data_IF_360348913909
#
_entry.id   IF_360348913909
#
_cell.length_a   1.000
_cell.length_b   1.000
_cell.length_c   1.000
_cell.angle_alpha   90.00
_cell.angle_beta   90.00
_cell.angle_gamma   90.00
#
_symmetry.space_group_name_H-M   'P 1'
#
loop_
_entity.id
_entity.type
_entity.pdbx_description
1 polymer ?
#
# COMPACT_ATOMS: atom_id res chain seq x y z
N UNK A 1 7.63 5.49 -42.65
CA UNK A 1 7.88 6.42 -42.01
C UNK A 1 7.59 5.83 -40.73
N UNK A 2 6.82 5.10 -40.13
CA UNK A 2 6.90 4.11 -39.18
C UNK A 2 8.45 3.51 -38.65
N UNK A 3 8.99 2.90 -39.51
CA UNK A 3 10.61 2.63 -39.21
C UNK A 3 11.92 3.07 -39.45
N UNK A 4 11.64 4.47 -39.60
CA UNK A 4 12.47 5.45 -39.14
C UNK A 4 12.31 5.37 -37.42
N UNK A 5 11.32 5.57 -37.07
CA UNK A 5 11.34 6.02 -36.00
C UNK A 5 11.46 4.95 -34.72
N UNK A 6 11.56 3.66 -35.28
CA UNK A 6 12.21 2.73 -34.56
C UNK A 6 13.46 2.62 -33.91
N UNK A 7 14.08 3.08 -34.94
CA UNK A 7 15.77 3.07 -34.98
C UNK A 7 16.25 4.14 -33.34
N UNK A 8 15.47 4.52 -32.66
CA UNK A 8 16.15 5.56 -31.63
C UNK A 8 15.83 4.57 -30.25
N UNK A 9 16.67 3.93 -29.94
CA UNK A 9 16.71 3.02 -28.63
C UNK A 9 17.01 4.82 -27.74
N UNK A 10 15.77 4.82 -26.60
CA UNK A 10 16.09 5.94 -25.91
C UNK A 10 15.99 5.08 -24.49
N UNK A 11 16.89 5.60 -23.47
CA UNK A 11 17.32 4.75 -22.35
C UNK A 11 16.92 5.49 -21.28
N UNK A 12 15.67 5.09 -20.32
CA UNK A 12 15.36 6.22 -19.44
C UNK A 12 15.90 5.49 -18.30
N UNK A 13 16.22 6.12 -17.16
CA UNK A 13 16.21 5.87 -15.59
C UNK A 13 16.75 6.82 -14.72
N UNK A 14 16.45 6.74 -13.33
CA UNK A 14 17.03 7.27 -12.40
C UNK A 14 17.71 8.45 -12.32
N UNK A 15 18.91 7.81 -13.45
CA UNK A 15 19.87 8.91 -13.28
C UNK A 15 20.01 9.51 -14.99
N UNK A 16 19.31 8.91 -15.67
CA UNK A 16 19.00 9.87 -16.79
C UNK A 16 17.75 9.75 -17.37
N UNK A 17 17.06 10.99 -16.60
CA UNK A 17 15.48 11.33 -16.73
C UNK A 17 15.36 11.67 -17.94
N UNK A 18 14.08 11.85 -18.42
CA UNK A 18 13.23 12.28 -19.77
C UNK A 18 12.47 13.29 -19.44
N UNK A 19 12.42 14.62 -19.68
CA UNK A 19 11.42 16.08 -19.31
C UNK A 19 10.70 15.77 -20.77
N UNK A 20 9.24 15.86 -20.30
CA UNK A 20 8.45 15.22 -21.42
C UNK A 20 8.25 16.20 -22.33
N UNK A 21 8.27 17.69 -21.81
CA UNK A 21 7.80 18.89 -22.08
C UNK A 21 9.11 19.53 -23.25
N UNK A 22 10.29 18.89 -22.79
CA UNK A 22 11.21 19.90 -22.75
C UNK A 22 11.53 18.81 -24.14
N UNK A 23 11.50 17.52 -23.91
CA UNK A 23 12.08 16.32 -25.41
C UNK A 23 11.45 16.66 -26.71
N UNK A 24 11.96 16.36 -27.56
CA UNK A 24 12.07 16.14 -29.06
C UNK A 24 10.31 15.10 -28.90
N UNK A 25 9.70 15.69 -29.68
CA UNK A 25 7.66 14.43 -29.97
C UNK A 25 8.33 13.27 -30.03
N UNK A 26 9.69 13.04 -31.33
CA UNK A 26 9.86 11.81 -31.82
C UNK A 26 10.44 11.00 -30.62
N UNK A 27 10.86 11.31 -29.61
CA UNK A 27 11.64 10.71 -28.55
C UNK A 27 10.54 10.35 -27.71
N UNK A 28 9.43 11.35 -27.20
CA UNK A 28 8.57 11.26 -26.18
C UNK A 28 7.60 9.83 -27.07
N UNK A 29 7.16 9.83 -28.49
CA UNK A 29 6.58 9.32 -29.16
C UNK A 29 7.03 7.66 -29.09
N UNK A 30 8.57 7.93 -29.28
CA UNK A 30 9.18 6.18 -29.14
C UNK A 30 9.03 5.41 -27.68
N UNK A 31 9.02 6.15 -27.02
CA UNK A 31 8.95 5.28 -25.61
C UNK A 31 7.53 5.22 -25.14
N UNK A 32 6.38 6.16 -25.75
CA UNK A 32 4.96 5.75 -25.79
C UNK A 32 4.77 4.56 -26.56
N UNK A 33 5.42 4.13 -27.62
CA UNK A 33 5.05 3.01 -28.23
C UNK A 33 5.61 1.57 -28.06
N UNK A 34 6.71 1.68 -26.90
CA UNK A 34 7.07 0.68 -26.05
C UNK A 34 6.09 0.47 -25.06
N UNK A 35 5.70 1.62 -24.38
CA UNK A 35 4.56 1.75 -23.04
C UNK A 35 3.15 0.99 -23.69
N UNK A 36 2.86 1.04 -24.71
CA UNK A 36 1.80 0.49 -25.30
C UNK A 36 2.29 -1.07 -26.15
N UNK A 37 2.89 -1.60 -26.39
CA UNK A 37 3.93 -2.74 -26.34
C UNK A 37 3.67 -3.46 -24.94
N UNK A 38 4.37 -2.94 -24.12
CA UNK A 38 4.00 -3.47 -22.39
C UNK A 38 2.39 -3.86 -22.03
N UNK A 39 2.12 -2.86 -22.08
CA UNK A 39 0.09 -2.72 -22.01
C UNK A 39 -0.77 -3.44 -22.52
N UNK A 40 -0.09 -3.87 -23.90
CA UNK A 40 -0.43 -5.19 -24.57
C UNK A 40 -0.36 -6.47 -24.42
N UNK A 41 0.69 -6.18 -23.35
CA UNK A 41 1.57 -7.84 -23.19
C UNK A 41 2.18 -8.66 -24.72
N UNK A 42 2.47 -7.60 -25.66
CA UNK A 42 3.02 -8.14 -26.88
C UNK A 42 4.21 -8.66 -27.07
N UNK A 43 4.81 -9.89 -27.31
CA UNK A 43 5.95 -10.98 -27.24
C UNK A 43 6.28 -11.07 -29.01
N UNK A 44 5.62 -10.82 -29.91
CA UNK A 44 6.31 -10.92 -31.31
C UNK A 44 7.56 -10.76 -31.32
N UNK A 45 7.55 -9.66 -31.26
CA UNK A 45 8.93 -8.59 -31.49
C UNK A 45 9.53 -7.87 -30.14
N UNK A 46 9.57 -8.87 -29.47
CA UNK A 46 9.93 -9.22 -27.76
C UNK A 46 11.34 -8.79 -27.61
N UNK A 47 12.11 -7.29 -27.52
CA UNK A 47 13.39 -7.43 -27.36
C UNK A 47 13.66 -6.20 -25.70
N UNK A 48 14.63 -6.87 -25.05
CA UNK A 48 15.22 -5.77 -24.26
C UNK A 48 15.15 -4.39 -24.52
N UNK A 49 14.87 -3.86 -23.12
CA UNK A 49 14.38 -1.74 -23.72
C UNK A 49 16.30 -1.93 -23.14
N UNK A 50 16.25 -0.57 -23.48
CA UNK A 50 17.44 0.13 -23.44
C UNK A 50 17.27 0.49 -22.43
N UNK A 51 16.25 0.78 -21.65
CA UNK A 51 15.91 1.31 -20.11
C UNK A 51 16.10 0.62 -19.08
N UNK A 52 16.08 -1.21 -19.19
CA UNK A 52 16.04 -2.58 -18.39
C UNK A 52 17.08 -1.85 -17.67
N UNK A 53 18.41 -2.10 -18.19
CA UNK A 53 19.33 -1.85 -17.23
C UNK A 53 19.56 -0.92 -16.15
N UNK A 54 18.85 0.72 -16.43
CA UNK A 54 18.85 1.56 -15.74
C UNK A 54 17.81 1.09 -14.44
N UNK A 55 16.56 0.92 -14.92
CA UNK A 55 15.58 0.06 -14.15
C UNK A 55 14.29 -0.66 -14.71
N UNK A 56 13.97 -1.88 -14.21
CA UNK A 56 14.93 -2.04 -12.95
C UNK A 56 15.81 -3.01 -12.97
N UNK A 57 16.45 -2.63 -13.85
CA UNK A 57 17.50 -3.72 -13.38
C UNK A 57 17.78 -4.62 -14.34
N UNK A 58 19.36 -5.26 -14.98
CA UNK A 58 19.46 -6.13 -15.38
C UNK A 58 19.59 -7.47 -14.84
N UNK A 59 19.56 -8.85 -15.52
CA UNK A 59 19.59 -9.73 -15.39
C UNK A 59 20.95 -10.39 -15.97
N UNK A 60 22.05 -11.31 -15.26
CA UNK A 60 23.45 -11.31 -16.09
C UNK A 60 22.86 -12.34 -17.31
N UNK A 61 23.49 -12.28 -18.35
CA UNK A 61 23.65 -13.06 -19.34
C UNK A 61 23.99 -14.44 -19.25
N UNK A 62 24.93 -14.83 -17.93
CA UNK A 62 25.06 -15.87 -17.66
C UNK A 62 24.12 -16.88 -16.23
N UNK A 63 23.30 -15.92 -16.00
CA UNK A 63 22.60 -16.60 -14.64
C UNK A 63 21.43 -17.84 -15.08
N UNK A 64 21.88 -18.59 -14.58
CA UNK A 64 20.97 -19.91 -15.24
C UNK A 64 19.43 -19.68 -15.25
N UNK A 65 18.37 -20.05 -16.53
CA UNK A 65 17.39 -19.70 -16.83
C UNK A 65 16.99 -21.16 -16.10
N UNK A 66 15.91 -21.16 -15.17
CA UNK A 66 15.17 -22.28 -14.65
C UNK A 66 13.73 -23.02 -15.01
N UNK A 67 13.43 -23.70 -14.61
CA UNK A 67 12.59 -24.43 -14.28
C UNK A 67 12.13 -24.84 -13.13
N UNK A 68 10.36 -24.30 -12.74
CA UNK A 68 10.26 -24.25 -11.17
C UNK A 68 8.45 -24.72 -11.22
N UNK A 69 8.22 -25.51 -10.78
CA UNK A 69 6.66 -26.03 -10.35
C UNK A 69 6.28 -25.28 -8.75
N UNK A 70 5.50 -24.79 -8.41
CA UNK A 70 5.13 -23.89 -7.73
C UNK A 70 2.99 -24.31 -7.21
N UNK A 71 3.22 -24.82 -5.67
CA UNK A 71 1.55 -24.93 -5.86
C UNK A 71 1.25 -23.27 -5.32
N UNK A 72 -0.01 -23.05 -6.17
CA UNK A 72 -0.26 -21.26 -6.12
C UNK A 72 -1.52 -21.63 -5.40
N UNK A 73 -1.91 -21.00 -4.32
CA UNK A 73 -3.46 -20.64 -3.79
C UNK A 73 -4.50 -20.43 -4.45
N UNK A 74 -5.15 -20.19 -5.71
CA UNK A 74 -5.92 -19.37 -6.39
C UNK A 74 -7.25 -19.57 -6.27
N UNK A 75 -7.17 -19.60 -4.46
CA UNK A 75 -9.18 -18.96 -3.54
C UNK A 75 -8.32 -17.68 -3.17
N UNK A 76 -9.34 -16.57 -3.31
CA UNK A 76 -9.16 -15.46 -3.09
C UNK A 76 -10.32 -14.90 -3.17
N UNK A 77 -11.17 -14.18 -1.17
CA UNK A 77 -12.17 -13.40 -0.97
C UNK A 77 -11.08 -12.56 -0.50
N UNK A 78 -11.78 -10.97 -1.21
CA UNK A 78 -10.77 -9.59 -0.88
C UNK A 78 -11.13 -9.41 0.58
N UNK A 79 -10.84 -8.27 0.72
CA UNK A 79 -11.25 -7.39 2.34
C UNK A 79 -12.34 -6.66 1.31
N UNK A 80 -13.64 -6.19 2.58
CA UNK A 80 -14.34 -5.28 2.67
C UNK A 80 -14.34 -4.07 1.94
N UNK A 81 -14.99 -4.20 0.53
CA UNK A 81 -15.02 -2.58 -0.07
C UNK A 81 -14.45 -1.49 1.06
N UNK A 82 -15.25 -0.98 2.13
CA UNK A 82 -14.82 -0.05 2.96
C UNK A 82 -13.30 0.01 3.25
N UNK A 83 -12.30 -0.80 3.10
CA UNK A 83 -10.51 -0.40 3.19
C UNK A 83 -10.33 -0.31 1.51
N UNK A 84 -10.85 0.44 0.89
CA UNK A 84 -10.64 0.96 -0.29
C UNK A 84 -9.19 1.24 -0.83
N UNK A 85 -8.52 2.52 0.61
CA UNK A 85 -7.22 2.72 0.08
C UNK A 85 -6.07 1.46 -0.26
N UNK A 86 -6.53 -0.18 0.45
CA UNK A 86 -5.40 -1.15 0.06
C UNK A 86 -6.06 -1.67 -1.21
N UNK A 87 -6.31 -0.58 -2.04
CA UNK A 87 -6.51 -1.11 -3.61
C UNK A 87 -7.51 -2.11 -4.17
N UNK A 88 -8.74 -2.03 -3.24
CA UNK A 88 -9.97 -2.48 -3.74
C UNK A 88 -10.43 -2.65 -4.63
N UNK A 89 -11.20 -3.73 -5.50
CA UNK A 89 -11.04 -5.19 -4.92
C UNK A 89 -9.40 -5.76 -4.96
N UNK A 90 -8.98 -4.94 -6.13
CA UNK A 90 -7.01 -5.76 -6.58
C UNK A 90 -6.84 -7.03 -7.08
N UNK A 91 -6.90 -7.43 -7.74
CA UNK A 91 -6.37 -9.32 -7.92
C UNK A 91 -5.26 -9.43 -6.76
N UNK A 92 -5.70 -10.51 -6.46
CA UNK A 92 -4.06 -11.12 -5.31
C UNK A 92 -2.99 -11.58 -6.15
N UNK A 93 -2.34 -11.25 -5.59
CA UNK A 93 -0.89 -11.89 -6.14
C UNK A 93 -0.13 -12.70 -5.48
N UNK A 94 0.36 -14.00 -6.11
CA UNK A 94 1.04 -14.49 -5.27
C UNK A 94 2.87 -14.74 -5.70
N UNK A 95 3.71 -14.29 -5.23
CA UNK A 95 4.73 -14.52 -5.16
C UNK A 95 5.56 -15.66 -5.85
N UNK A 96 6.38 -15.45 -6.33
CA UNK A 96 7.20 -17.09 -7.40
C UNK A 96 8.39 -17.21 -6.80
N UNK A 97 9.11 -15.95 -6.58
CA UNK A 97 10.40 -16.39 -6.40
C UNK A 97 11.21 -16.42 -7.48
N UNK A 98 10.64 -16.19 -8.80
CA UNK A 98 11.23 -15.87 -10.49
C UNK A 98 11.10 -14.54 -10.79
N UNK A 99 11.97 -14.18 -11.71
CA UNK A 99 12.16 -12.77 -12.46
C UNK A 99 12.54 -13.34 -13.82
N UNK A 100 11.70 -12.87 -14.72
CA UNK A 100 12.03 -12.87 -16.28
C UNK A 100 12.79 -11.56 -16.73
N UNK A 101 14.01 -12.36 -17.37
CA UNK A 101 15.15 -11.30 -17.72
C UNK A 101 14.89 -10.58 -18.84
N UNK A 102 15.10 -9.32 -18.93
CA UNK A 102 14.57 -8.27 -20.02
C UNK A 102 14.64 -8.92 -21.48
N UNK A 103 13.06 -8.58 -22.08
CA UNK A 103 13.03 -8.93 -23.43
C UNK A 103 12.76 -10.56 -23.55
N UNK A 104 12.96 -11.26 -22.30
CA UNK A 104 12.82 -12.58 -22.80
C UNK A 104 11.66 -13.25 -22.32
N UNK A 105 11.53 -14.43 -23.06
CA UNK A 105 10.10 -15.18 -23.17
C UNK A 105 10.03 -16.09 -21.70
N UNK A 106 9.04 -15.94 -21.04
CA UNK A 106 8.60 -17.17 -19.93
C UNK A 106 7.38 -17.71 -20.60
N UNK A 107 7.84 -19.47 -19.89
CA UNK A 107 6.33 -19.96 -20.27
C UNK A 107 5.52 -20.39 -19.05
N UNK A 108 4.37 -20.27 -18.89
CA UNK A 108 3.68 -20.55 -17.59
C UNK A 108 2.91 -21.85 -17.98
N UNK A 109 2.64 -22.92 -17.34
CA UNK A 109 2.13 -24.10 -17.67
C UNK A 109 1.00 -24.33 -16.36
N UNK A 110 -0.08 -24.00 -16.76
CA UNK A 110 -1.50 -24.82 -15.98
C UNK A 110 -1.05 -26.28 -15.30
N UNK A 111 -0.88 -27.24 -14.54
CA UNK A 111 -0.82 -28.14 -14.05
C UNK A 111 -2.63 -28.78 -13.72
N UNK A 112 -3.62 -28.16 -14.16
CA UNK A 112 -4.70 -28.81 -14.62
C UNK A 112 -5.71 -28.01 -15.27
N UNK A 113 -6.07 -28.60 -16.56
CA UNK A 113 -7.02 -27.78 -17.53
C UNK A 113 -8.37 -27.20 -16.46
N UNK A 114 -8.45 -27.19 -15.70
CA UNK A 114 -9.51 -26.75 -14.71
C UNK A 114 -9.44 -24.80 -14.09
N UNK A 115 -8.07 -25.04 -14.33
CA UNK A 115 -7.72 -23.51 -14.25
C UNK A 115 -7.58 -22.98 -15.31
N UNK A 116 -7.69 -23.59 -16.23
CA UNK A 116 -7.09 -22.68 -18.02
C UNK A 116 -8.59 -21.56 -17.96
N UNK A 117 -8.34 -20.43 -18.41
CA UNK A 117 -9.15 -19.05 -18.25
C UNK A 117 -9.89 -18.33 -16.77
N UNK A 118 -9.74 -19.54 -15.79
CA UNK A 118 -11.00 -19.36 -14.60
C UNK A 118 -9.85 -18.35 -13.66
N UNK A 119 -9.69 -16.87 -14.54
CA UNK A 119 -9.24 -15.95 -13.16
C UNK A 119 -7.85 -15.81 -13.04
N UNK A 120 -7.35 -16.26 -13.50
CA UNK A 120 -5.77 -16.60 -13.45
C UNK A 120 -4.89 -15.67 -14.30
N UNK A 121 -3.82 -14.89 -14.07
CA UNK A 121 -3.01 -14.14 -15.02
C UNK A 121 -1.69 -14.29 -14.48
N UNK A 122 -0.71 -14.24 -15.06
CA UNK A 122 1.02 -13.54 -15.10
C UNK A 122 0.90 -12.04 -15.17
N UNK A 123 1.51 -11.84 -14.26
CA UNK A 123 2.07 -10.51 -14.17
C UNK A 123 3.86 -10.53 -13.71
N UNK A 124 4.38 -9.53 -14.96
CA UNK A 124 6.10 -9.51 -14.90
C UNK A 124 6.43 -7.88 -14.58
N UNK A 125 7.03 -7.44 -13.61
CA UNK A 125 6.96 -6.25 -13.04
C UNK A 125 6.51 -6.28 -12.31
N UNK A 126 6.90 -5.65 -10.67
CA UNK A 126 6.07 -5.17 -9.42
C UNK A 126 5.62 -3.33 -9.30
N UNK A 127 6.50 -2.33 -10.01
CA UNK A 127 6.03 -1.16 -10.04
C UNK A 127 4.62 -1.00 -11.05
N UNK A 128 3.48 -0.71 -10.39
CA UNK A 128 2.19 -0.49 -10.66
C UNK A 128 1.87 0.66 -11.42
N UNK A 129 2.80 1.67 -11.12
CA UNK A 129 2.45 3.25 -11.52
C UNK A 129 2.40 3.62 -12.57
N UNK A 130 1.35 4.34 -13.11
CA UNK A 130 1.63 4.97 -14.54
C UNK A 130 1.80 6.22 -14.29
N UNK A 131 3.08 6.54 -15.15
CA UNK A 131 3.24 8.09 -15.35
C UNK A 131 3.28 8.54 -16.26
N UNK A 132 2.66 7.90 -17.47
CA UNK A 132 2.44 8.62 -18.57
C UNK A 132 1.54 10.16 -18.39
N UNK A 133 1.00 10.21 -17.56
CA UNK A 133 1.03 11.96 -17.38
C UNK A 133 1.35 12.83 -16.40
N UNK A 134 2.93 11.87 -16.15
CA UNK A 134 4.22 13.08 -15.26
C UNK A 134 4.75 13.89 -16.71
N UNK A 135 5.22 15.11 -16.38
CA UNK A 135 5.88 15.91 -17.09
C UNK A 135 7.53 15.18 -17.39
N UNK A 136 7.90 14.87 -15.93
CA UNK A 136 9.37 14.08 -16.20
C UNK A 136 9.42 12.61 -15.62
N UNK A 137 10.11 12.16 -16.53
CA UNK A 137 10.19 10.63 -16.20
C UNK A 137 11.44 10.01 -15.72
N UNK A 138 11.77 9.51 -14.76
CA UNK A 138 12.48 8.81 -14.05
C UNK A 138 13.08 7.43 -14.19
N UNK A 139 12.22 6.28 -15.12
CA UNK A 139 12.02 5.21 -15.35
C UNK A 139 10.89 5.85 -16.60
N UNK A 140 11.13 4.29 -17.38
CA UNK A 140 9.95 4.06 -17.98
C UNK A 140 8.48 4.66 -17.79
N UNK A 141 7.46 4.85 -18.09
CA UNK A 141 6.07 5.42 -17.39
C UNK A 141 5.35 4.38 -17.09
N UNK A 142 5.40 3.55 -17.93
CA UNK A 142 4.42 1.76 -17.99
C UNK A 142 5.89 0.81 -17.53
N UNK A 143 5.67 -0.53 -16.27
CA UNK A 143 7.02 -0.87 -16.45
C UNK A 143 6.29 -2.24 -16.30
N UNK A 144 5.08 -2.68 -15.99
CA UNK A 144 4.62 -4.23 -15.99
C UNK A 144 3.65 -4.93 -17.26
N UNK A 145 4.04 -6.03 -17.51
CA UNK A 145 2.94 -6.57 -18.18
C UNK A 145 2.04 -7.67 -17.88
N UNK A 146 0.94 -7.88 -18.10
CA UNK A 146 0.01 -8.49 -17.76
C UNK A 146 -0.67 -9.41 -18.53
N UNK A 147 -1.16 -10.38 -18.72
CA UNK A 147 -1.23 -11.79 -19.48
C UNK A 147 -2.45 -12.72 -19.09
N UNK A 148 -3.72 -12.89 -19.32
CA UNK A 148 -4.23 -13.91 -19.13
C UNK A 148 -3.68 -15.14 -19.12
N UNK A 149 -3.69 -16.06 -18.25
CA UNK A 149 -3.83 -17.27 -18.52
C UNK A 149 -5.19 -18.14 -19.13
N UNK A 150 -4.94 -18.10 -20.21
CA UNK A 150 -6.18 -18.69 -21.41
C UNK A 150 -5.82 -20.35 -22.04
N UNK A 151 -5.01 -20.35 -22.08
CA UNK A 151 -4.32 -21.88 -22.25
C UNK A 151 -3.23 -22.52 -21.67
N UNK A 152 -3.29 -24.36 -21.46
CA UNK A 152 -2.54 -24.64 -20.69
C UNK A 152 -0.86 -23.95 -20.45
N UNK A 153 -0.83 -23.64 -21.80
CA UNK A 153 0.80 -22.95 -21.85
C UNK A 153 0.32 -21.96 -22.47
N UNK A 154 1.01 -20.51 -21.33
CA UNK A 154 0.90 -19.25 -22.02
C UNK A 154 2.11 -18.47 -21.60
N UNK A 155 2.56 -18.11 -23.31
CA UNK A 155 3.74 -17.24 -23.31
C UNK A 155 3.83 -15.95 -22.65
N UNK A 156 4.52 -15.24 -22.05
CA UNK A 156 4.76 -13.69 -21.61
C UNK A 156 6.23 -13.33 -21.48
N UNK A 157 6.60 -11.98 -21.64
CA UNK A 157 7.51 -11.69 -21.42
C UNK A 157 7.19 -9.85 -21.49
N UNK A 158 8.26 -9.38 -21.04
CA UNK A 158 8.44 -7.49 -20.87
C UNK A 158 9.55 -7.18 -20.98
N UNK A 159 9.80 -6.39 -21.62
CA UNK A 159 11.13 -5.63 -22.65
C UNK A 159 11.87 -5.02 -21.62
N UNK A 160 11.18 -4.51 -20.17
CA UNK A 160 12.26 -4.49 -19.45
C UNK A 160 12.46 -5.28 -18.45
N UNK A 161 12.14 -6.66 -18.61
CA UNK A 161 11.77 -7.74 -17.60
C UNK A 161 11.20 -7.26 -15.97
N UNK A 162 11.47 -8.68 -15.51
CA UNK A 162 10.40 -7.91 -13.68
C UNK A 162 10.07 -9.54 -13.44
N UNK A 163 9.94 -9.15 -11.89
CA UNK A 163 9.77 -10.47 -11.05
C UNK A 163 7.93 -10.58 -11.90
N UNK A 164 8.25 -12.43 -11.66
CA UNK A 164 6.89 -12.60 -12.10
C UNK A 164 6.06 -13.29 -10.79
N UNK A 165 4.50 -12.89 -10.57
CA UNK A 165 3.73 -12.82 -10.39
C UNK A 165 2.40 -13.85 -11.15
N UNK A 166 2.02 -14.50 -9.73
CA UNK A 166 0.33 -15.24 -10.43
C UNK A 166 -0.47 -14.54 -9.87
N UNK A 167 -1.44 -13.80 -10.83
CA UNK A 167 -2.63 -12.96 -10.39
C UNK A 167 -3.85 -13.60 -10.16
N UNK A 168 -4.39 -13.51 -8.96
CA UNK A 168 -5.48 -14.23 -8.51
C UNK A 168 -6.90 -13.31 -8.68
N UNK A 169 -8.00 -13.43 -9.86
CA UNK A 169 -9.18 -12.29 -9.57
C UNK A 169 -10.02 -12.58 -8.72
N UNK A 170 -10.78 -11.53 -7.79
CA UNK A 170 -11.23 -11.30 -6.44
C UNK A 170 -12.53 -12.27 -6.83
N UNK A 171 -12.87 -13.11 -5.92
CA UNK A 171 -14.16 -14.62 -6.18
C UNK A 171 -13.54 -15.61 -6.52
N UNK A 172 -12.00 -15.80 -7.25
CA UNK A 172 -11.88 -17.30 -8.10
C UNK A 172 -11.80 -17.73 -6.45
N UNK A 173 -12.29 -19.18 -6.84
CA UNK A 173 -12.10 -20.14 -5.88
C UNK A 173 -11.64 -21.81 -6.33
N UNK A 174 -10.20 -21.45 -7.14
CA UNK A 174 -9.78 -23.06 -7.18
C UNK A 174 -9.14 -24.10 -6.27
N UNK A 175 -8.62 -23.23 -5.14
CA UNK A 175 -8.62 -23.86 -4.41
C UNK A 175 -6.32 -23.73 -4.58
N UNK A 176 -5.66 -24.97 -4.21
CA UNK A 176 -4.23 -25.14 -4.92
C UNK A 176 -3.71 -25.72 -6.37
N UNK A 177 -3.77 -24.65 -7.02
CA UNK A 177 -3.55 -24.71 -8.61
C UNK A 177 -1.37 -25.00 -8.65
N UNK A 178 -1.50 -26.50 -9.40
CA UNK A 178 -0.04 -26.18 -9.42
C UNK A 178 0.52 -25.51 -10.90
N UNK A 179 1.68 -24.79 -10.84
CA UNK A 179 2.23 -23.46 -12.09
C UNK A 179 3.46 -23.74 -12.14
N UNK A 180 3.92 -24.40 -13.62
CA UNK A 180 5.16 -24.33 -13.93
C UNK A 180 5.45 -23.46 -14.76
N UNK A 181 7.12 -22.76 -14.61
CA UNK A 181 7.24 -21.59 -14.68
C UNK A 181 8.66 -21.72 -15.58
N UNK A 182 8.75 -21.78 -16.51
CA UNK A 182 10.24 -22.02 -17.33
C UNK A 182 10.67 -20.28 -17.93
N UNK A 183 11.89 -20.23 -18.40
CA UNK A 183 12.74 -19.51 -18.81
C UNK A 183 12.91 -18.13 -17.92
N UNK A 184 12.45 -18.17 -16.22
CA UNK A 184 13.11 -17.57 -15.29
C UNK A 184 14.05 -17.59 -15.22
N UNK A 185 14.63 -16.54 -14.24
CA UNK A 185 15.53 -16.86 -13.31
C UNK A 185 15.05 -16.78 -11.71
N UNK A 186 15.76 -17.35 -10.54
CA UNK A 186 15.61 -17.08 -9.28
C UNK A 186 15.61 -15.79 -9.06
N UNK A 187 14.60 -15.20 -7.84
CA UNK A 187 14.79 -14.00 -7.44
C UNK A 187 14.83 -14.27 -6.07
N UNK A 188 16.10 -13.50 -5.31
CA UNK A 188 15.68 -13.54 -3.40
C UNK A 188 14.36 -13.65 -3.18
N UNK A 189 14.05 -14.61 -2.06
CA UNK A 189 12.75 -14.49 -1.59
C UNK A 189 13.21 -15.23 -0.07
N UNK A 190 12.59 -14.42 0.77
CA UNK A 190 12.80 -14.73 1.89
C UNK A 190 11.47 -14.67 2.79
N UNK A 191 11.24 -16.17 3.38
CA UNK A 191 9.71 -16.54 3.62
C UNK A 191 9.89 -16.66 5.17
N UNK A 192 9.61 -15.90 6.32
CA UNK A 192 9.48 -16.12 7.97
C UNK A 192 8.65 -17.35 8.09
N UNK A 193 9.64 -18.00 8.74
CA UNK A 193 8.95 -19.57 9.56
C UNK A 193 8.88 -20.37 8.37
N UNK A 194 9.33 -20.25 6.86
CA UNK A 194 9.49 -21.30 5.70
C UNK A 194 11.27 -21.30 5.63
N UNK A 195 11.80 -20.13 5.50
CA UNK A 195 13.54 -20.31 5.01
C UNK A 195 14.19 -19.68 6.19
N UNK A 196 15.33 -20.04 6.38
CA UNK A 196 16.53 -20.05 7.34
C UNK A 196 17.36 -18.58 6.88
N UNK A 197 18.05 -18.12 8.46
CA UNK A 197 18.91 -17.00 8.09
C UNK A 197 20.23 -17.56 7.32
N UNK A 198 20.15 -18.83 7.61
CA UNK A 198 21.84 -19.95 7.49
C UNK A 198 21.44 -20.08 5.65
N UNK A 199 20.32 -20.53 5.20
CA UNK A 199 20.07 -20.48 3.91
C UNK A 199 19.92 -19.23 2.95
N UNK A 200 19.44 -18.39 3.35
CA UNK A 200 19.24 -17.04 2.99
C UNK A 200 20.52 -16.66 2.79
N UNK A 201 21.94 -16.67 3.68
CA UNK A 201 22.99 -16.30 3.41
C UNK A 201 24.08 -16.85 2.62
N UNK A 202 23.79 -18.35 2.78
CA UNK A 202 24.50 -19.13 2.03
C UNK A 202 24.29 -19.29 0.63
N UNK A 203 22.96 -19.08 0.14
CA UNK A 203 22.42 -19.10 -1.07
C UNK A 203 21.16 -18.11 -1.93
N UNK A 204 20.03 -18.06 -1.07
CA UNK A 204 18.85 -16.89 -1.40
C UNK A 204 19.39 -15.67 -1.83
N UNK A 205 20.10 -15.22 -0.80
CA UNK A 205 20.12 -13.69 -1.17
C UNK A 205 21.21 -13.24 -2.23
N UNK A 206 21.69 -14.38 -2.73
CA UNK A 206 22.72 -14.01 -3.97
C UNK A 206 22.43 -14.56 -5.19
N UNK A 207 20.74 -14.94 -5.30
CA UNK A 207 20.07 -15.44 -6.61
C UNK A 207 20.44 -14.11 -7.47
N UNK A 208 19.93 -13.99 -8.88
CA UNK A 208 21.02 -13.20 -9.52
C UNK A 208 19.47 -11.69 -9.62
N UNK A 209 18.66 -11.75 -9.73
CA UNK A 209 17.31 -10.92 -10.00
C UNK A 209 17.77 -9.78 -9.36
N UNK A 210 17.96 -8.63 -9.98
CA UNK A 210 17.80 -7.18 -9.70
C UNK A 210 16.80 -7.06 -8.54
N UNK A 211 15.73 -7.71 -7.92
CA UNK A 211 14.99 -7.20 -6.62
C UNK A 211 14.32 -8.78 -6.02
N UNK A 212 14.24 -7.99 -4.53
CA UNK A 212 13.83 -9.45 -3.96
C UNK A 212 12.59 -9.02 -3.06
N UNK A 213 11.76 -10.42 -2.64
CA UNK A 213 10.80 -10.08 -1.62
C UNK A 213 11.57 -10.57 -0.13
N UNK A 214 10.62 -10.12 0.66
CA UNK A 214 10.96 -10.47 2.15
C UNK A 214 9.31 -10.46 2.34
N UNK A 215 8.86 -11.74 2.72
CA UNK A 215 7.31 -11.99 3.34
C UNK A 215 7.76 -12.45 4.32
N UNK A 216 6.29 -11.67 4.74
CA UNK A 216 6.10 -11.97 6.54
C UNK A 216 4.62 -12.91 6.83
N UNK A 217 4.57 -13.22 6.02
CA UNK A 217 3.13 -13.59 5.52
C UNK A 217 1.70 -12.52 5.60
N UNK A 218 2.14 -11.35 6.35
CA UNK A 218 1.20 -10.66 6.31
C UNK A 218 1.41 -9.10 5.44
N UNK A 219 2.62 -8.92 5.24
CA UNK A 219 3.14 -8.04 4.14
C UNK A 219 4.94 -8.83 3.63
N UNK A 220 4.78 -8.68 2.13
CA UNK A 220 5.79 -8.29 1.56
C UNK A 220 6.08 -7.02 1.72
N UNK A 221 7.76 -6.60 1.66
CA UNK A 221 9.00 -5.91 1.13
C UNK A 221 9.32 -6.43 -0.04
N UNK A 222 9.19 -5.74 -0.92
CA UNK A 222 9.69 -5.79 -2.51
C UNK A 222 10.64 -4.39 -2.69
N UNK A 223 12.05 -4.98 -2.55
CA UNK A 223 13.29 -4.10 -2.53
C UNK A 223 14.40 -4.64 -3.34
N UNK A 224 15.21 -3.66 -3.64
CA UNK A 224 16.55 -3.88 -4.93
C UNK A 224 17.54 -5.02 -4.25
N UNK A 225 17.84 -6.12 -4.69
CA UNK A 225 18.66 -7.18 -4.31
C UNK A 225 19.69 -6.39 -3.61
N UNK A 226 20.01 -5.47 -4.36
CA UNK A 226 21.22 -4.73 -3.69
C UNK A 226 21.57 -4.51 -2.24
N UNK A 227 20.20 -3.70 -1.86
CA UNK A 227 19.90 -3.03 -0.58
C UNK A 227 20.36 -3.99 0.30
N UNK A 228 19.73 -5.35 0.19
CA UNK A 228 19.06 -6.52 1.17
C UNK A 228 20.18 -7.72 1.59
N UNK A 229 21.52 -7.19 0.21
CA UNK A 229 22.15 -8.33 -0.23
C UNK A 229 23.10 -8.77 1.23
N UNK A 230 23.31 -7.63 1.74
CA UNK A 230 24.55 -7.64 3.24
C UNK A 230 23.75 -7.79 3.95
N UNK A 231 21.99 -7.81 4.03
CA UNK A 231 21.16 -8.07 5.68
C UNK A 231 21.66 -9.95 5.27
N UNK A 232 22.21 -10.13 6.89
CA UNK A 232 22.09 -11.53 7.22
C UNK A 232 20.66 -12.23 8.03
N UNK A 233 20.01 -11.20 8.11
CA UNK A 233 18.69 -11.94 8.71
C UNK A 233 17.52 -11.25 8.97
N UNK A 234 16.61 -11.03 7.89
CA UNK A 234 15.09 -10.68 7.61
C UNK A 234 14.27 -10.96 8.64
N UNK A 235 14.71 -11.71 10.08
CA UNK A 235 13.61 -12.09 10.82
C UNK A 235 13.34 -10.82 11.33
N UNK A 236 13.72 -10.11 12.33
CA UNK A 236 13.67 -9.03 13.18
C UNK A 236 12.63 -8.22 12.19
N UNK A 237 12.78 -7.97 11.26
CA UNK A 237 11.69 -6.53 10.00
C UNK A 237 10.66 -7.36 9.72
N UNK A 238 10.78 -8.73 9.66
CA UNK A 238 9.27 -9.27 8.99
C UNK A 238 8.26 -9.48 10.46
N UNK A 239 8.98 -9.87 11.57
CA UNK A 239 8.54 -9.50 12.98
C UNK A 239 7.54 -8.56 13.33
N UNK A 240 9.03 -7.42 12.91
CA UNK A 240 8.21 -6.08 13.15
C UNK A 240 7.37 -5.69 12.56
N UNK A 241 7.58 -6.00 11.57
CA UNK A 241 6.18 -5.71 10.59
C UNK A 241 4.95 -6.37 10.84
N UNK A 242 5.21 -7.71 11.34
CA UNK A 242 3.65 -8.31 11.62
C UNK A 242 2.89 -7.79 12.72
N UNK A 243 4.07 -7.50 13.81
CA UNK A 243 3.13 -6.62 14.79
C UNK A 243 2.49 -5.27 14.33
N UNK A 244 3.33 -4.26 13.66
CA UNK A 244 2.53 -3.01 13.08
C UNK A 244 1.24 -3.39 12.89
N UNK A 245 0.98 -4.36 11.79
CA UNK A 245 -0.15 -4.72 11.24
C UNK A 245 -1.15 -5.50 12.48
N UNK A 246 -1.10 -6.03 13.36
CA UNK A 246 -1.74 -6.74 14.28
C UNK A 246 -2.09 -5.55 15.05
N UNK A 247 -1.02 -4.66 15.51
CA UNK A 247 -1.13 -3.33 16.33
C UNK A 247 -2.55 -2.40 15.56
N UNK A 248 -2.42 -2.27 14.03
CA UNK A 248 -3.29 -1.73 13.81
C UNK A 248 -4.59 -2.07 13.32
N UNK A 249 -4.54 -3.61 13.10
CA UNK A 249 -5.49 -4.59 12.90
C UNK A 249 -6.52 -4.30 14.49
N UNK A 250 -6.08 -4.53 15.50
CA UNK A 250 -6.29 -4.20 16.87
C UNK A 250 -7.26 -3.26 17.34
N UNK A 251 -6.69 -2.01 16.81
CA UNK A 251 -7.13 -0.57 16.55
C UNK A 251 -9.06 -0.47 15.71
N UNK A 252 -8.54 -0.92 14.67
CA UNK A 252 -9.77 -1.14 13.66
C UNK A 252 -10.52 -1.88 14.15
N UNK A 253 -10.44 -2.95 15.39
CA UNK A 253 -11.31 -4.44 15.76
C UNK A 253 -11.24 -5.19 14.53
N UNK A 254 -10.34 -5.20 13.64
CA UNK A 254 -10.33 -6.62 12.20
C UNK A 254 -9.50 -7.40 13.09
N UNK A 255 -9.58 -8.51 11.97
CA UNK A 255 -9.35 -9.97 12.28
C UNK A 255 -7.89 -9.82 12.08
N UNK A 256 -6.71 -10.37 12.66
CA UNK A 256 -5.13 -10.17 12.57
C UNK A 256 -4.85 -11.29 11.70
N UNK A 257 -5.79 -12.18 11.34
CA UNK A 257 -5.81 -12.41 9.86
C UNK A 257 -6.14 -12.20 8.38
N UNK A 258 -5.34 -11.89 7.60
CA UNK A 258 -5.69 -10.84 6.65
C UNK A 258 -6.16 -11.97 5.76
N UNK A 259 -6.94 -11.78 4.41
CA UNK A 259 -7.31 -11.57 3.54
C UNK A 259 -5.95 -12.05 2.65
N UNK A 260 -5.01 -10.96 2.55
CA UNK A 260 -3.78 -11.56 1.45
C UNK A 260 -2.72 -10.58 2.48
N UNK A 261 -2.00 -10.78 1.72
CA UNK A 261 -0.60 -10.16 3.00
C UNK A 261 -0.71 -8.68 1.73
N UNK A 262 -0.32 -7.63 2.46
CA UNK A 262 -0.04 -6.24 2.19
C UNK A 262 1.33 -6.64 1.27
N UNK A 263 1.88 -5.02 0.27
CA UNK A 263 3.05 -5.00 -0.62
C UNK A 263 3.32 -3.75 -0.57
N UNK A 264 4.86 -3.88 0.13
CA UNK A 264 5.50 -2.33 0.18
C UNK A 264 6.47 -2.44 -0.71
N UNK A 265 6.46 -1.63 -2.02
CA UNK A 265 7.40 -1.59 -2.91
C UNK A 265 8.03 -0.04 -2.87
N UNK A 266 9.68 -0.05 -2.42
CA UNK A 266 10.24 1.28 -3.04
C UNK A 266 10.36 1.01 -4.55
N UNK A 267 10.57 2.35 -5.43
CA UNK A 267 10.27 2.90 -6.34
C UNK A 267 11.56 4.08 -6.67
N UNK A 268 11.65 3.92 -7.71
CA UNK A 268 12.55 5.56 -8.05
C UNK A 268 11.98 6.48 -8.36
N UNK A 269 10.59 6.00 -8.72
CA UNK A 269 9.14 7.15 -9.15
C UNK A 269 7.94 6.65 -9.26
N UNK A 270 7.28 7.70 -8.03
CA UNK A 270 5.69 7.32 -8.01
C UNK A 270 4.49 8.26 -8.43
N UNK A 271 3.75 8.13 -9.15
CA UNK A 271 2.86 8.77 -9.73
C UNK A 271 2.42 10.17 -8.40
N UNK A 272 2.86 10.23 -7.24
CA UNK A 272 2.51 11.47 -6.55
C UNK A 272 2.69 11.20 -5.07
N UNK A 273 3.36 12.37 -4.40
CA UNK A 273 3.57 11.92 -2.76
C UNK A 273 5.30 12.07 -2.94
N UNK A 274 5.52 11.65 -1.44
CA UNK A 274 6.73 11.22 -1.45
C UNK A 274 6.73 9.49 -1.08
N UNK A 275 4.97 9.17 -0.45
CA UNK A 275 4.78 7.53 -0.47
C UNK A 275 3.22 7.50 -1.01
N UNK A 276 2.74 6.86 -0.72
CA UNK A 276 1.27 6.36 -1.45
C UNK A 276 0.59 5.26 -0.84
N UNK A 277 -0.67 5.08 -0.39
CA UNK A 277 -1.48 4.07 -0.16
C UNK A 277 -1.76 2.90 -1.37
N UNK A 278 -1.96 2.05 -1.26
CA UNK A 278 -2.45 0.82 -2.16
C UNK A 278 -2.13 -0.29 -2.30
N UNK A 279 -2.13 -1.09 -3.39
CA UNK A 279 -1.69 -2.48 -3.56
C UNK A 279 -1.08 -2.66 -4.49
N UNK A 280 0.21 -2.56 -4.56
CA UNK A 280 0.95 -2.23 -3.74
C UNK A 280 1.39 -0.58 -2.86
N UNK A 281 1.26 -0.83 -1.53
CA UNK A 281 2.14 0.94 -1.13
C UNK A 281 3.29 0.76 -1.82
N UNK A 282 3.49 2.24 -2.46
CA UNK A 282 5.05 2.86 -2.77
C UNK A 282 5.55 3.62 -2.32
N UNK A 283 6.57 4.12 -2.44
CA UNK A 283 7.27 4.66 -1.69
C UNK A 283 8.67 5.04 -2.33
N UNK A 284 8.95 6.14 -2.53
CA UNK A 284 11.05 6.73 -3.00
C UNK A 284 11.66 5.83 -2.05
N UNK A 285 12.47 5.24 -2.46
CA UNK A 285 13.99 4.54 -2.01
C UNK A 285 13.80 4.88 -0.26
N UNK A 286 13.35 4.10 0.67
CA UNK A 286 13.52 4.54 2.15
C UNK A 286 13.73 3.11 3.21
N UNK A 287 14.90 3.97 3.51
CA UNK A 287 15.88 2.26 4.79
C UNK A 287 15.29 2.53 6.07
N UNK A 288 13.73 3.31 5.92
CA UNK A 288 12.97 3.17 7.06
C UNK A 288 12.16 2.12 7.13
N UNK A 289 12.09 1.27 5.72
CA UNK A 289 10.67 0.14 5.20
C UNK A 289 11.54 -1.22 6.16
N UNK A 290 12.92 -1.27 5.72
CA UNK A 290 13.38 -2.45 5.95
C UNK A 290 15.06 -2.20 6.97
N UNK A 291 15.08 -1.18 7.85
CA UNK A 291 15.74 -1.13 8.63
C UNK A 291 15.35 -1.10 10.30
N UNK A 292 14.97 -1.72 11.26
CA UNK A 292 14.30 -2.06 12.34
C UNK A 292 15.30 -1.18 13.05
N UNK A 293 16.17 -0.65 13.06
CA UNK A 293 17.26 0.18 14.19
C UNK A 293 17.31 1.34 13.31
N UNK A 294 17.01 1.86 12.26
CA UNK A 294 16.81 2.88 12.09
C UNK A 294 15.20 3.61 12.21
N UNK A 295 14.24 2.96 12.30
CA UNK A 295 13.01 2.95 12.24
C UNK A 295 12.78 3.02 13.97
N UNK A 296 13.76 2.38 14.56
CA UNK A 296 13.62 2.11 16.10
C UNK A 296 13.81 4.34 16.73
N UNK A 297 14.91 4.41 15.84
CA UNK A 297 16.13 6.04 16.36
C UNK A 297 15.40 7.00 15.28
N UNK A 298 14.72 7.03 14.33
CA UNK A 298 14.67 8.12 13.28
C UNK A 298 13.02 7.93 13.27
N UNK A 299 12.49 7.03 14.04
CA UNK A 299 11.14 6.78 13.12
C UNK A 299 10.28 6.19 11.76
N UNK A 300 8.97 5.57 11.63
CA UNK A 300 8.50 5.13 10.70
C UNK A 300 7.62 5.77 10.64
N UNK A 301 7.33 7.34 10.50
CA UNK A 301 5.83 7.66 10.59
C UNK A 301 5.38 7.56 9.24
N UNK A 302 6.10 7.77 7.64
CA UNK A 302 5.46 8.01 6.41
C UNK A 302 5.24 6.34 6.11
N UNK A 303 6.07 5.69 6.50
CA UNK A 303 5.38 3.88 5.84
C UNK A 303 3.83 3.69 6.59
N UNK A 304 3.90 3.80 8.26
CA UNK A 304 3.29 3.07 8.79
C UNK A 304 1.87 4.36 8.47
N UNK A 305 1.63 5.57 8.02
CA UNK A 305 0.76 6.29 7.48
C UNK A 305 0.17 5.60 6.62
N UNK A 306 0.89 5.25 5.27
CA UNK A 306 0.46 4.75 4.31
C UNK A 306 -0.35 3.35 4.51
N UNK A 307 0.34 2.47 5.67
CA UNK A 307 0.27 1.42 5.89
C UNK A 307 -1.57 1.42 6.47
N UNK A 308 -1.65 2.66 7.39
CA UNK A 308 -2.77 3.25 8.32
C UNK A 308 -4.10 3.27 7.25
N UNK A 309 -3.41 4.10 5.93
CA UNK A 309 -4.65 4.36 5.07
C UNK A 309 -5.24 2.75 4.77
N UNK A 310 -4.51 1.70 4.57
CA UNK A 310 -4.82 0.63 4.02
C UNK A 310 -5.92 -0.22 5.54
N UNK A 311 -5.82 0.53 6.55
CA UNK A 311 -7.30 0.04 7.32
C UNK A 311 -8.08 1.01 7.61
N UNK A 312 -8.07 2.24 6.98
CA UNK A 312 -9.01 3.04 6.99
C UNK A 312 -10.29 2.37 6.73
N UNK A 313 -11.45 2.96 7.73
CA UNK A 313 -12.76 2.47 7.51
C UNK A 313 -13.82 3.66 6.63
N UNK A 314 -13.95 3.42 5.06
CA UNK A 314 -14.12 4.39 4.77
C UNK A 314 -15.57 5.55 4.79
N UNK A 315 -16.38 4.68 6.01
CA UNK A 315 -17.88 5.40 6.53
C UNK A 315 -17.73 6.42 7.75
N UNK A 316 -16.17 6.41 8.58
CA UNK A 316 -15.29 7.17 9.16
C UNK A 316 -15.17 8.14 8.76
N UNK A 317 -14.31 8.32 7.62
CA UNK A 317 -14.14 9.28 6.65
C UNK A 317 -15.15 10.35 6.18
N UNK A 318 -14.48 11.88 6.42
CA UNK A 318 -15.09 12.70 5.79
C UNK A 318 -14.51 13.78 5.46
N UNK A 319 -14.79 15.05 5.31
CA UNK A 319 -13.81 16.01 4.56
C UNK A 319 -12.77 15.99 5.52
N UNK A 320 -11.74 16.71 5.15
CA UNK A 320 -10.36 17.11 6.03
C UNK A 320 -10.35 15.93 7.22
N UNK A 321 -10.99 14.86 6.97
CA UNK A 321 -10.39 13.57 7.84
C UNK A 321 -9.14 12.00 7.30
N UNK A 322 -9.42 11.87 6.21
CA UNK A 322 -8.41 11.38 5.37
C UNK A 322 -6.91 10.84 5.91
N UNK A 323 -6.41 12.21 6.09
CA UNK A 323 -5.20 12.29 6.55
C UNK A 323 -5.04 12.36 7.89
N UNK A 324 -6.11 12.55 8.86
CA UNK A 324 -6.17 12.73 10.12
C UNK A 324 -6.65 11.70 11.15
N UNK A 325 -7.33 10.54 10.39
CA UNK A 325 -7.94 9.30 10.93
C UNK A 325 -6.51 8.29 10.53
N UNK A 326 -6.08 8.51 9.26
CA UNK A 326 -5.11 7.54 9.54
C UNK A 326 -3.95 7.75 10.40
N UNK A 327 -3.11 8.61 10.63
CA UNK A 327 -2.47 9.08 11.59
C UNK A 327 -2.88 8.62 13.36
N UNK A 328 -4.21 8.15 13.85
CA UNK A 328 -4.53 7.33 14.58
C UNK A 328 -4.12 6.25 14.42
N UNK A 329 -3.66 5.04 13.78
CA UNK A 329 -3.20 3.83 13.40
C UNK A 329 -2.01 4.45 13.20
N UNK A 330 -1.23 5.29 13.07
CA UNK A 330 0.57 5.89 12.66
C UNK A 330 0.28 5.98 14.41
N UNK A 331 -0.45 6.50 14.83
CA UNK A 331 0.25 6.77 16.58
C UNK A 331 0.34 5.19 17.43
N UNK A 332 -0.81 4.71 16.84
CA UNK A 332 -1.15 3.66 17.77
C UNK A 332 -0.04 2.60 17.36
N UNK A 333 0.68 2.34 16.41
CA UNK A 333 1.36 1.54 16.24
C UNK A 333 2.63 2.00 16.46
N UNK A 334 3.14 3.18 16.75
CA UNK A 334 4.19 3.96 17.04
C UNK A 334 4.15 3.79 18.84
N UNK A 335 3.23 4.25 19.26
CA UNK A 335 3.01 4.25 20.82
C UNK A 335 3.46 2.20 21.58
N UNK A 336 2.70 1.84 20.70
CA UNK A 336 2.67 0.16 21.24
C UNK A 336 4.02 -0.37 20.77
N UNK A 337 5.08 0.45 20.27
CA UNK A 337 6.48 -0.06 19.86
C UNK A 337 7.09 0.83 20.52
N UNK A 338 7.32 2.01 20.88
CA UNK A 338 8.25 2.99 21.47
C UNK A 338 7.74 3.56 22.67
N UNK A 339 6.53 3.20 23.48
CA UNK A 339 5.77 3.36 24.45
C UNK A 339 5.35 4.77 24.64
N UNK A 340 5.72 5.78 23.58
CA UNK A 340 5.51 7.33 24.00
C UNK A 340 5.01 7.78 22.72
N UNK A 341 4.07 8.66 22.96
CA UNK A 341 3.84 9.83 21.72
C UNK A 341 4.82 11.47 21.80
N UNK A 342 5.58 11.43 20.57
CA UNK A 342 5.46 13.34 21.21
C UNK A 342 4.58 13.92 21.20
N UNK A 343 4.84 15.01 21.77
CA UNK A 343 3.96 15.80 21.67
C UNK A 343 4.02 17.14 21.30
N UNK A 344 4.99 17.23 20.63
CA UNK A 344 5.77 18.01 19.44
C UNK A 344 4.42 19.05 18.72
N UNK A 345 4.60 20.03 18.54
CA UNK A 345 3.37 20.70 17.73
C UNK A 345 1.89 21.45 18.11
N UNK A 346 1.13 19.95 19.18
CA UNK A 346 -0.23 20.08 19.29
C UNK A 346 -0.62 21.36 19.80
N UNK A 347 0.22 21.45 20.89
CA UNK A 347 -0.05 23.07 21.67
C UNK A 347 -0.39 23.87 20.73
N UNK A 348 0.99 24.14 19.91
CA UNK A 348 0.31 25.07 19.14
C UNK A 348 -0.33 25.82 18.11
N UNK A 349 -0.52 24.13 16.91
CA UNK A 349 -1.44 23.98 16.34
C UNK A 349 -2.91 24.47 16.70
N UNK A 350 -3.62 23.76 17.97
CA UNK A 350 -4.36 23.99 19.01
C UNK A 350 -4.16 25.21 18.98
N UNK A 351 -3.80 26.30 19.76
CA UNK A 351 -3.88 27.80 20.21
C UNK A 351 -3.69 28.43 18.63
N UNK A 352 -3.41 28.18 17.55
CA UNK A 352 -3.85 28.79 16.02
C UNK A 352 -4.95 28.47 15.69
N UNK A 353 -5.16 27.24 16.19
CA UNK A 353 -7.06 27.16 15.44
C UNK A 353 -8.43 27.46 16.55
N UNK A 354 -8.06 27.55 18.00
CA UNK A 354 -8.99 28.36 18.64
C UNK A 354 -8.92 29.89 18.46
N UNK A 355 -7.54 30.59 18.05
CA UNK A 355 -7.38 32.27 17.56
C UNK A 355 -8.29 32.37 16.57
N UNK A 356 -8.37 31.57 15.57
CA UNK A 356 -9.45 31.85 14.41
C UNK A 356 -10.91 31.44 14.58
N UNK A 357 -11.32 30.99 16.08
CA UNK A 357 -12.54 31.12 16.00
C UNK A 357 -13.15 29.49 15.76
N UNK A 358 -12.01 28.75 16.45
CA UNK A 358 -12.51 27.28 15.54
C UNK A 358 -13.37 26.72 14.63
N UNK A 359 -12.85 27.13 13.37
CA UNK A 359 -13.93 27.14 11.84
C UNK A 359 -13.34 25.49 11.68
N UNK A 360 -14.06 24.90 12.00
CA UNK A 360 -13.90 23.28 11.89
C UNK A 360 -14.39 23.16 10.31
N UNK A 361 -14.86 23.81 9.16
CA UNK A 361 -15.36 23.80 8.14
C UNK A 361 -14.22 24.01 7.16
N UNK A 362 -13.26 24.62 7.72
CA UNK A 362 -12.10 25.39 6.62
C UNK A 362 -10.70 25.18 7.29
N UNK A 363 -10.55 24.76 8.86
CA UNK A 363 -9.35 24.99 9.25
C UNK A 363 -8.73 23.50 10.24
N UNK A 364 -10.16 22.71 10.58
CA UNK A 364 -10.14 21.55 11.29
C UNK A 364 -9.53 20.42 10.08
N UNK A 365 -8.25 20.07 10.34
CA UNK A 365 -7.59 19.70 8.89
C UNK A 365 -6.19 18.63 9.81
N UNK A 366 -6.28 17.52 9.02
CA UNK A 366 -5.12 16.78 9.26
C UNK A 366 -4.33 16.93 11.05
N UNK A 367 -3.33 17.64 11.08
CA UNK A 367 -2.50 17.68 12.75
C UNK A 367 -3.58 18.13 13.74
N UNK A 368 -4.51 19.16 13.41
CA UNK A 368 -5.43 19.91 14.26
C UNK A 368 -6.74 18.54 14.48
N UNK A 369 -7.14 17.93 13.23
CA UNK A 369 -7.88 17.06 13.73
C UNK A 369 -7.62 15.77 14.22
N UNK A 370 -6.31 15.37 14.05
CA UNK A 370 -5.86 14.47 14.65
C UNK A 370 -5.54 14.80 16.78
N UNK A 371 -5.19 15.89 16.39
CA UNK A 371 -5.25 16.30 17.92
C UNK A 371 -6.33 16.22 18.58
N UNK A 372 -7.64 16.67 17.79
CA UNK A 372 -9.07 15.73 18.50
C UNK A 372 -9.15 14.87 18.99
N UNK A 373 -9.04 13.46 18.16
CA UNK A 373 -8.74 12.94 18.34
C UNK A 373 -7.88 12.17 19.60
N UNK A 374 -6.69 12.82 19.71
CA UNK A 374 -5.77 12.20 20.71
C UNK A 374 -6.36 12.63 22.46
N UNK A 375 -6.76 13.96 21.71
CA UNK A 375 -8.01 14.38 23.67
C UNK A 375 -8.95 13.34 23.65
N UNK A 376 -9.56 12.70 22.49
CA UNK A 376 -10.77 11.67 22.96
C UNK A 376 -9.72 10.34 23.94
N UNK A 377 -9.00 9.98 23.23
CA UNK A 377 -7.79 8.99 23.48
C UNK A 377 -7.54 9.33 24.86
N UNK A 378 -6.89 10.33 25.08
CA UNK A 378 -6.33 10.79 26.72
C UNK A 378 -7.30 10.21 27.40
N UNK A 379 -8.90 11.12 27.24
CA UNK A 379 -10.17 11.15 28.32
C UNK A 379 -10.44 9.39 28.74
N UNK A 380 -10.35 8.61 27.39
CA UNK A 380 -11.17 7.40 27.13
C UNK A 380 -10.44 6.21 26.88
N UNK A 381 -9.43 6.25 26.49
CA UNK A 381 -8.28 5.28 26.17
C UNK A 381 -8.20 4.96 24.64
N UNK A 382 -7.74 3.60 24.34
CA UNK A 382 -7.83 3.58 22.56
C UNK A 382 -8.87 2.81 22.62
N UNK A 383 -9.56 2.05 23.23
CA UNK A 383 -10.84 1.65 23.55
C UNK A 383 -12.18 2.15 22.98
N UNK A 384 -12.26 3.53 23.10
CA UNK A 384 -12.90 4.38 22.49
C UNK A 384 -13.47 3.79 20.94
N UNK A 385 -11.78 4.27 20.66
CA UNK A 385 -11.61 3.85 19.47
C UNK A 385 -11.63 2.38 18.80
N UNK A 386 -11.34 1.19 19.33
CA UNK A 386 -11.96 0.08 19.33
C UNK A 386 -13.58 -0.20 19.07
N UNK A 387 -14.16 0.58 19.74
CA UNK A 387 -15.32 0.51 19.85
C UNK A 387 -16.21 1.02 19.39
N UNK A 388 -15.48 2.58 18.44
CA UNK A 388 -16.57 3.24 17.27
C UNK A 388 -15.94 2.45 16.10
N UNK A 389 -15.14 1.56 15.59
CA UNK A 389 -15.10 0.99 14.64
C UNK A 389 -15.75 -0.22 14.50
N UNK A 390 -16.13 -1.10 15.91
CA UNK A 390 -17.09 -2.29 15.59
C UNK A 390 -18.32 -1.67 15.36
N UNK A 391 -18.75 -0.37 15.97
CA UNK A 391 -20.20 -0.09 16.02
C UNK A 391 -20.11 0.09 14.06
N UNK A 392 -19.06 1.22 13.67
CA UNK A 392 -18.82 1.43 11.94
C UNK A 392 -19.15 -0.04 11.24
N UNK A 393 -18.16 -1.01 11.84
CA UNK A 393 -18.52 -2.51 11.17
C UNK A 393 -19.76 -2.89 10.81
N UNK A 394 -20.54 -2.59 12.00
CA UNK A 394 -22.04 -3.14 11.90
C UNK A 394 -23.31 -2.16 11.49
N UNK A 395 -22.58 -0.74 11.03
CA UNK A 395 -23.50 0.46 10.49
C UNK A 395 -24.19 -0.26 9.32
N UNK A 396 -25.32 -0.76 9.11
CA UNK A 396 -25.94 -0.78 7.78
C UNK A 396 -26.59 0.43 7.09
N UNK A 397 -26.78 1.72 7.45
CA UNK A 397 -27.55 2.92 6.86
C UNK A 397 -26.35 2.91 5.50
N UNK A 398 -27.18 3.05 4.71
CA UNK A 398 -26.63 3.32 3.06
C UNK A 398 -25.65 4.80 3.11
N UNK A 399 -24.53 4.57 2.10
CA UNK A 399 -23.38 5.10 1.76
C UNK A 399 -23.97 6.53 1.74
N UNK A 400 -23.33 7.38 2.59
CA UNK A 400 -22.94 8.84 2.10
C UNK A 400 -22.87 8.67 0.33
N UNK A 401 -23.81 9.22 -0.50
CA UNK A 401 -23.23 9.05 -2.29
C UNK A 401 -22.37 10.05 -2.47
N UNK A 402 -21.22 9.95 -3.11
CA UNK A 402 -20.49 11.26 -3.39
C UNK A 402 -21.32 11.98 -3.86
N UNK A 403 -21.03 13.53 -3.10
CA UNK A 403 -22.02 14.97 -3.63
C UNK A 403 -23.03 14.82 -2.00
N UNK A 404 -23.20 14.17 -0.75
CA UNK A 404 -23.44 14.54 0.48
C UNK A 404 -23.01 15.46 1.32
N UNK A 405 -23.55 16.27 1.69
CA UNK A 405 -23.05 17.37 2.31
C UNK A 405 -22.32 17.58 3.26
N UNK A 406 -21.16 18.07 3.61
CA UNK A 406 -19.76 17.83 4.33
C UNK A 406 -20.36 17.92 6.06
N UNK A 407 -21.39 18.53 6.42
CA UNK A 407 -21.96 18.87 7.62
C UNK A 407 -22.28 17.37 8.22
N UNK A 408 -22.93 16.14 7.87
CA UNK A 408 -23.15 14.70 7.78
C UNK A 408 -21.97 14.32 8.81
N UNK A 409 -20.99 13.86 8.50
CA UNK A 409 -19.52 13.50 9.36
C UNK A 409 -19.52 13.83 10.67
N UNK A 410 -19.35 15.05 11.10
CA UNK A 410 -18.93 15.58 12.30
C UNK A 410 -19.83 15.27 13.71
N UNK A 411 -21.46 15.44 12.65
CA UNK A 411 -22.57 15.29 13.43
C UNK A 411 -22.73 13.59 13.79
N UNK A 412 -22.17 12.76 12.79
CA UNK A 412 -21.87 11.32 12.72
C UNK A 412 -21.12 10.94 14.17
N UNK A 413 -20.16 11.47 13.89
CA UNK A 413 -18.97 11.39 14.94
C UNK A 413 -19.66 11.63 16.24
N UNK A 414 -20.04 12.75 16.36
CA UNK A 414 -20.75 13.05 17.80
C UNK A 414 -22.04 11.99 18.05
N UNK A 415 -22.91 11.95 17.29
CA UNK A 415 -24.48 10.76 17.60
C UNK A 415 -23.78 9.28 17.77
N UNK A 416 -22.62 8.77 16.79
CA UNK A 416 -22.31 6.95 17.21
C UNK A 416 -21.30 7.31 18.88
N UNK A 417 -20.53 8.36 19.03
CA UNK A 417 -19.57 7.77 20.30
C UNK A 417 -20.40 8.34 21.31
N UNK A 418 -21.97 9.64 20.90
CA UNK A 418 -23.07 9.50 22.06
C UNK A 418 -23.52 7.92 22.63
N UNK A 419 -23.17 6.93 22.11
CA UNK A 419 -24.18 6.10 22.40
C UNK A 419 -22.75 4.87 22.86
N UNK A 420 -21.45 5.25 22.78
CA UNK A 420 -20.41 4.41 23.52
C UNK A 420 -20.89 4.38 24.49
N UNK A 421 -20.34 3.04 25.84
CA UNK A 421 -20.22 3.63 27.06
C UNK A 421 -18.89 4.38 27.44
N UNK A 422 -19.01 5.26 27.81
CA UNK A 422 -18.13 6.17 28.13
C UNK A 422 -18.09 6.69 29.44
N UNK A 423 -20.32 6.90 29.64
CA UNK A 423 -20.58 7.42 31.00
C UNK A 423 -20.74 8.77 31.01
N UNK A 424 -20.41 9.49 29.95
CA UNK A 424 -19.77 11.46 30.13
C UNK A 424 -20.96 12.05 29.06
N UNK A 425 -21.31 13.37 28.36
CA UNK A 425 -21.60 13.64 27.55
C UNK A 425 -20.58 14.77 26.99
N UNK A 426 -19.90 14.08 26.04
CA UNK A 426 -19.36 14.99 25.10
C UNK A 426 -19.27 16.55 23.74
N UNK A 427 -21.17 16.52 23.93
CA UNK A 427 -21.38 17.85 23.29
C UNK A 427 -20.69 18.96 23.70
N UNK A 428 -20.22 19.66 24.91
CA UNK A 428 -19.24 20.45 25.23
C UNK A 428 -18.79 20.33 24.44
N UNK A 429 -17.82 19.58 24.52
CA UNK A 429 -16.18 19.22 24.00
C UNK A 429 -16.33 19.31 22.29
N UNK A 430 -17.69 18.70 21.75
CA UNK A 430 -17.39 18.79 20.49
C UNK A 430 -17.89 20.37 19.84
N UNK A 431 -18.59 20.88 20.66
CA UNK A 431 -18.77 22.54 20.38
C UNK A 431 -18.12 23.18 20.51
N UNK A 432 -16.60 23.47 21.30
CA UNK A 432 -15.83 23.87 21.82
C UNK A 432 -14.67 23.58 20.32
N UNK A 433 -14.74 22.25 19.90
CA UNK A 433 -14.27 22.59 18.67
C UNK A 433 -14.92 22.70 17.63
N UNK A 434 -16.01 23.51 17.27
CA UNK A 434 -16.65 24.43 16.21
C UNK A 434 -17.79 23.34 16.04
N UNK A 435 -17.56 22.04 15.93
CA UNK A 435 -18.49 21.32 15.45
C UNK A 435 -20.27 21.49 15.59
N UNK A 436 -21.24 20.96 14.17
CA UNK A 436 -22.28 21.59 14.19
C UNK A 436 -23.05 20.73 14.82
N UNK A 437 -22.98 20.72 16.50
CA UNK A 437 -23.78 19.86 16.61
C UNK A 437 -25.30 20.08 16.68
N UNK A 438 -26.04 18.94 16.68
CA UNK A 438 -27.65 18.64 16.30
C UNK A 438 -28.08 19.01 17.50
N UNK A 439 -29.73 19.85 18.01
CA UNK A 439 -30.50 19.06 19.38
C UNK A 439 -30.99 17.79 19.21
N UNK A 440 -30.72 16.91 18.30
CA UNK A 440 -30.87 15.55 18.47
C UNK A 440 -30.03 15.22 18.64
N UNK A 441 -28.29 15.09 18.69
CA UNK A 441 -27.79 14.74 19.24
C UNK A 441 -27.42 15.11 20.87
N UNK A 442 -27.65 16.45 21.11
CA UNK A 442 -27.54 16.98 22.15
C UNK A 442 -28.28 16.47 23.48
N UNK A 443 -29.46 15.77 22.36
CA UNK A 443 -30.69 14.76 23.25
C UNK A 443 -30.72 13.81 23.67
N UNK A 444 -29.33 12.88 22.53
CA UNK A 444 -29.04 12.06 22.72
C UNK A 444 -28.07 11.41 24.07
N UNK A 445 -27.33 12.67 25.09
CA UNK A 445 -26.76 12.83 25.44
C UNK A 445 -27.09 13.58 27.04
N UNK A 446 -28.29 14.31 26.84
CA UNK A 446 -28.76 15.18 27.46
C UNK A 446 -29.10 14.31 29.35
N UNK A 447 -29.05 12.86 29.62
CA UNK A 447 -29.29 12.35 30.55
C UNK A 447 -27.81 11.59 31.31
N UNK A 448 -26.41 12.29 30.56
CA UNK A 448 -24.92 11.54 31.08
C UNK A 448 -24.67 12.86 32.08
N UNK A 449 -23.58 13.35 32.83
CA UNK A 449 -22.91 13.96 33.40
C UNK A 449 -21.83 14.61 32.24
N UNK A 450 -21.99 15.77 32.23
CA UNK A 450 -20.68 16.42 32.08
C UNK A 450 -19.28 15.94 32.19
N UNK A 451 -18.56 15.69 31.06
CA UNK A 451 -16.55 15.45 30.86
C UNK A 451 -16.26 16.95 31.95
N UNK A 452 -15.97 16.20 33.10
CA UNK A 452 -15.05 17.23 34.09
C UNK A 452 -13.91 17.31 34.15
N UNK A 453 -13.46 16.27 33.01
CA UNK A 453 -11.65 16.39 32.57
C UNK A 453 -11.27 17.07 31.26
N UNK A 454 -12.19 17.23 30.79
CA UNK A 454 -12.21 17.85 28.98
C UNK A 454 -10.78 18.56 29.00
N UNK A 455 -10.30 18.56 28.40
CA UNK A 455 -9.16 19.62 28.11
C UNK A 455 -9.59 20.45 27.48
N UNK A 456 -10.86 20.68 27.11
CA UNK A 456 -11.82 21.62 26.33
C UNK A 456 -12.87 22.64 27.31
N UNK A 457 -12.64 22.24 28.47
CA UNK A 457 -13.79 22.83 29.51
C UNK A 457 -13.46 24.71 29.85
N UNK A 458 -12.55 24.52 29.19
CA UNK A 458 -12.11 26.53 29.66
C UNK A 458 -11.72 26.72 28.24
N UNK A 459 -12.07 26.54 26.92
CA UNK A 459 -11.91 26.95 25.95
C UNK A 459 -12.61 27.67 25.39
N UNK A 460 -13.56 28.48 26.00
CA UNK A 460 -14.83 29.18 25.57
C UNK A 460 -14.64 30.95 25.84
#
# INVERSE_FOLDING_TARGET
MLDSITGRSVAIGPNNPLNVTAANSSTVMAVMMEVMAIKRGDIFNLTASPSAPLYPGSVSANATRVTVTLTVNASYNPPPYRLMYGGYPGRLWRSTGLYAAPGEIINITLGTAAAVGKGLQVQIGAHTDDLTSQPMWYRMPYTYTRVTLKANITSAGNPLGGQVFILVSPGTNLGAVQVTISGAVRAPWFRLGIDTPATWVSTVRDYPAPWAELDSGKIILMLPSKAIRNMSDPTAVLEHWNQVLDNMADLGSMSRQRARAERFLVDAQIGGGWMHSGYPIMAYDVTSVYNVGHMHTEGAWGPFHELGHNHQWSEMQFSGTTESFVNLFTVYALVRWLGVLSADGRAANRAAYFANGAQWAADWSVWVALDTYLQLKEGFGWDLYKNLYKVYQNFTYPLPQPGHPVTRGPMRVCEVTAQLPRGVDLVPFYRAWGFPVTNRTANLTAGLPEWRDSPMRWVI
#
